data_IF_002766921482
#
_entry.id   IF_002766921482
#
_cell.length_a   1.000
_cell.length_b   1.000
_cell.length_c   1.000
_cell.angle_alpha   90.00
_cell.angle_beta   90.00
_cell.angle_gamma   90.00
#
_symmetry.space_group_name_H-M   'P 1'
#
loop_
_entity.id
_entity.type
_entity.pdbx_description
1 polymer ?
#
# COMPACT_ATOMS: atom_id res chain seq x y z
N UNK A 1 16.31 -0.92 7.89
CA UNK A 1 16.04 0.13 6.83
C UNK A 1 14.86 0.82 7.26
N UNK A 2 14.40 1.63 6.84
CA UNK A 2 13.25 2.55 6.99
C UNK A 2 12.04 2.79 6.14
N UNK A 3 11.27 3.06 5.72
CA UNK A 3 10.28 2.67 4.53
C UNK A 3 9.25 4.35 4.61
N UNK A 4 9.28 4.90 3.88
CA UNK A 4 8.17 5.86 3.91
C UNK A 4 7.32 5.72 2.60
N UNK A 5 6.44 5.51 2.73
CA UNK A 5 5.46 5.31 1.68
C UNK A 5 4.29 6.49 1.73
N UNK A 6 3.84 7.02 0.79
CA UNK A 6 3.16 8.30 0.76
C UNK A 6 1.77 7.42 -0.36
N UNK A 7 0.88 7.31 -0.13
CA UNK A 7 -0.37 6.52 -1.03
C UNK A 7 -0.88 8.07 -1.27
N UNK A 8 -1.12 8.47 -2.58
CA UNK A 8 -1.60 9.45 -2.61
C UNK A 8 -2.90 9.29 -2.57
N UNK A 9 -3.70 8.38 -2.93
CA UNK A 9 -5.31 8.27 -2.71
C UNK A 9 -6.25 8.36 -4.57
N UNK A 10 -6.94 9.15 -4.17
CA UNK A 10 -7.55 9.86 -5.79
C UNK A 10 -7.24 11.29 -5.86
N UNK A 11 -5.35 11.67 -5.50
CA UNK A 11 -5.65 12.71 -5.91
C UNK A 11 -3.89 12.86 -6.97
N UNK A 12 -3.93 14.11 -7.24
CA UNK A 12 -2.96 14.65 -8.39
C UNK A 12 -3.14 13.56 -10.16
N UNK A 13 -3.87 14.91 -10.73
CA UNK A 13 -3.59 14.40 -12.08
C UNK A 13 -1.52 13.89 -12.62
N UNK A 14 -1.80 13.89 -13.95
CA UNK A 14 -0.18 13.22 -14.69
C UNK A 14 0.75 14.81 -14.38
N UNK A 15 0.15 15.72 -14.63
CA UNK A 15 1.45 16.92 -14.75
C UNK A 15 1.36 17.35 -13.22
N UNK A 16 0.14 17.30 -11.95
CA UNK A 16 1.38 17.92 -10.60
C UNK A 16 1.90 16.97 -10.16
N UNK A 17 1.56 15.53 -10.20
CA UNK A 17 2.09 14.12 -10.10
C UNK A 17 3.73 14.46 -10.44
N UNK A 18 4.10 14.82 -11.53
CA UNK A 18 5.18 15.08 -11.85
C UNK A 18 6.24 15.97 -11.03
N UNK A 19 5.19 17.48 -10.99
CA UNK A 19 5.76 18.06 -10.79
C UNK A 19 6.27 18.35 -9.16
N UNK A 20 5.48 17.60 -8.28
CA UNK A 20 5.48 16.35 -6.73
C UNK A 20 6.81 16.16 -6.88
N UNK A 21 6.86 14.86 -7.67
CA UNK A 21 8.05 14.06 -7.66
C UNK A 21 9.24 14.98 -8.19
N UNK A 22 9.30 15.61 -9.36
CA UNK A 22 11.09 16.70 -9.38
C UNK A 22 11.08 17.33 -8.20
N UNK A 23 9.86 17.79 -7.37
CA UNK A 23 10.53 18.53 -6.06
C UNK A 23 11.02 17.32 -4.75
N UNK A 24 10.46 16.14 -4.97
CA UNK A 24 10.70 14.78 -3.68
C UNK A 24 11.88 14.55 -4.26
N UNK A 25 12.83 14.90 -5.34
CA UNK A 25 13.76 13.77 -5.91
C UNK A 25 14.80 15.05 -5.50
N UNK A 26 14.63 16.26 -5.25
CA UNK A 26 15.64 17.52 -4.81
C UNK A 26 15.70 17.03 -3.59
N UNK A 27 14.73 17.04 -2.77
CA UNK A 27 15.25 16.77 -1.24
C UNK A 27 15.40 15.00 -0.87
N UNK A 28 15.83 14.27 -1.97
CA UNK A 28 15.45 13.08 -1.41
C UNK A 28 17.33 12.68 -1.80
N UNK A 29 17.60 13.06 -2.88
CA UNK A 29 19.23 13.46 -2.98
C UNK A 29 19.76 12.96 -1.48
N UNK A 30 20.78 12.13 -0.91
CA UNK A 30 21.39 11.91 0.13
C UNK A 30 21.16 11.36 1.59
N UNK A 31 19.92 10.93 1.71
CA UNK A 31 19.30 10.07 2.32
C UNK A 31 19.70 8.28 2.23
N UNK A 32 20.35 7.86 2.22
CA UNK A 32 20.59 6.36 2.14
C UNK A 32 20.08 5.68 3.07
N UNK A 33 19.54 5.81 3.99
CA UNK A 33 19.13 4.94 5.50
C UNK A 33 17.53 4.78 4.95
N UNK A 34 17.06 5.05 4.11
CA UNK A 34 15.46 5.23 3.56
C UNK A 34 15.00 4.72 2.55
N UNK A 35 13.88 4.20 2.35
CA UNK A 35 13.08 4.09 1.24
C UNK A 35 12.07 4.35 0.49
N UNK A 36 12.01 5.43 0.00
CA UNK A 36 10.85 6.32 0.22
C UNK A 36 10.21 5.79 -1.51
N UNK A 37 8.40 5.35 -0.77
CA UNK A 37 7.94 3.90 -2.03
C UNK A 37 6.92 5.24 -2.11
N UNK A 38 6.33 5.30 -3.70
CA UNK A 38 4.84 6.85 -4.11
C UNK A 38 3.99 5.69 -4.57
N UNK A 39 2.47 5.84 -4.16
CA UNK A 39 1.76 5.13 -4.46
C UNK A 39 0.76 5.71 -5.40
N UNK A 40 0.85 6.74 -6.55
CA UNK A 40 0.06 7.41 -7.17
C UNK A 40 -1.09 6.71 -7.98
N UNK A 41 -2.29 7.60 -8.72
CA UNK A 41 -3.17 6.89 -9.14
C UNK A 41 -1.89 6.51 -10.20
N UNK A 42 -2.37 5.21 -11.36
CA UNK A 42 -1.88 4.02 -12.06
C UNK A 42 -0.80 5.01 -13.16
N UNK A 43 -2.27 5.64 -14.01
CA UNK A 43 -2.13 6.62 -14.98
C UNK A 43 -1.11 7.31 -14.40
N UNK A 44 -1.13 8.11 -13.84
CA UNK A 44 0.25 8.74 -13.02
C UNK A 44 1.29 8.60 -12.94
N UNK A 45 1.47 7.36 -12.41
CA UNK A 45 2.74 6.49 -12.40
C UNK A 45 2.95 6.36 -14.04
N UNK A 46 2.41 5.45 -14.20
CA UNK A 46 2.67 5.60 -16.24
C UNK A 46 3.91 7.21 -17.08
N UNK A 47 2.84 8.43 -16.67
CA UNK A 47 2.89 9.38 -17.14
C UNK A 47 4.40 9.47 -16.47
N UNK A 48 4.48 9.61 -15.17
CA UNK A 48 5.47 10.12 -14.64
C UNK A 48 7.01 9.64 -14.78
N UNK A 49 6.90 8.58 -15.10
CA UNK A 49 8.03 7.50 -14.75
C UNK A 49 8.11 7.53 -16.82
N UNK A 50 7.90 7.82 -17.77
CA UNK A 50 8.34 8.21 -19.30
C UNK A 50 8.80 9.74 -18.70
N UNK A 51 8.28 10.13 -18.23
CA UNK A 51 8.82 11.76 -18.28
C UNK A 51 10.26 11.88 -17.35
N UNK A 52 11.08 11.15 -16.92
CA UNK A 52 11.87 10.80 -15.70
C UNK A 52 12.91 10.49 -16.31
N UNK A 53 14.18 11.39 -16.62
CA UNK A 53 15.21 11.20 -17.22
C UNK A 53 16.02 9.41 -16.42
N UNK A 54 15.93 9.99 -15.26
CA UNK A 54 16.41 8.53 -14.18
C UNK A 54 15.00 8.12 -13.64
N UNK A 55 15.34 6.35 -13.50
CA UNK A 55 14.36 6.04 -12.53
C UNK A 55 15.11 5.55 -10.93
N UNK A 56 14.97 6.90 -10.50
CA UNK A 56 15.57 6.43 -9.04
C UNK A 56 14.64 6.45 -8.04
N UNK A 57 13.16 6.93 -8.32
CA UNK A 57 11.96 6.81 -7.57
C UNK A 57 11.37 5.52 -7.63
N UNK A 58 11.20 5.04 -5.94
CA UNK A 58 10.18 3.91 -6.54
C UNK A 58 8.95 3.72 -5.85
N UNK A 59 8.56 3.78 -7.34
CA UNK A 59 6.96 3.53 -7.39
C UNK A 59 6.27 1.88 -7.17
N UNK A 60 4.73 2.18 -6.72
CA UNK A 60 4.13 1.28 -6.75
C UNK A 60 2.32 1.59 -6.82
N UNK A 61 1.72 0.31 -6.47
CA UNK A 61 0.09 1.10 -7.09
C UNK A 61 -0.36 0.93 -5.63
N UNK A 62 -2.04 1.87 -5.99
CA UNK A 62 -2.61 1.37 -4.63
C UNK A 62 -3.43 0.38 -4.53
N UNK A 63 -3.54 -0.92 -5.24
CA UNK A 63 -4.60 -1.64 -5.41
C UNK A 63 -4.03 -2.71 -6.42
N UNK A 64 -4.04 -3.70 -6.80
CA UNK A 64 -4.66 -4.57 -7.82
C UNK A 64 -5.47 -5.76 -7.70
N UNK A 65 -5.84 -6.61 -9.04
CA UNK A 65 -7.31 -6.95 -9.38
C UNK A 65 -6.27 -8.67 -8.94
N UNK A 66 -7.77 -9.38 -8.03
CA UNK A 66 -7.68 -10.78 -7.50
C UNK A 66 -7.65 -11.64 -8.71
N UNK A 67 -7.80 -11.04 -10.21
CA UNK A 67 -7.71 -11.88 -11.51
C UNK A 67 -6.35 -11.89 -11.84
N UNK A 68 -5.72 -12.89 -12.88
CA UNK A 68 -4.90 -12.63 -13.56
C UNK A 68 -5.54 -12.01 -14.93
N UNK A 69 -6.10 -12.24 -15.80
CA UNK A 69 -6.67 -11.85 -16.83
C UNK A 69 -8.33 -11.89 -17.13
N UNK A 70 -8.75 -11.74 -18.29
CA UNK A 70 -9.99 -12.14 -18.52
C UNK A 70 -11.16 -10.94 -18.52
N UNK A 71 -12.49 -10.84 -18.66
CA UNK A 71 -13.05 -10.16 -18.87
C UNK A 71 -13.81 -9.51 -17.80
N UNK A 72 -12.92 -8.33 -17.36
CA UNK A 72 -12.76 -7.81 -15.88
C UNK A 72 -12.78 -6.23 -16.34
N UNK A 73 -13.16 -5.97 -17.36
CA UNK A 73 -13.40 -4.73 -17.73
C UNK A 73 -13.06 -3.22 -16.36
N UNK A 74 -11.94 -2.50 -16.49
CA UNK A 74 -11.95 -1.66 -15.30
C UNK A 74 -10.87 -2.16 -14.86
N UNK A 75 -10.77 -3.12 -14.32
CA UNK A 75 -9.76 -3.51 -13.38
C UNK A 75 -7.99 -4.08 -14.27
N UNK A 76 -7.30 -3.77 -13.14
CA UNK A 76 -6.19 -4.00 -13.01
C UNK A 76 -5.38 -4.90 -13.08
N UNK A 77 -4.48 -5.79 -13.56
CA UNK A 77 -3.89 -6.98 -12.99
C UNK A 77 -2.26 -6.51 -12.64
N UNK A 78 -1.94 -7.63 -11.48
CA UNK A 78 -0.38 -7.23 -11.00
C UNK A 78 0.48 -7.35 -11.89
N UNK A 79 0.47 -8.46 -13.05
CA UNK A 79 1.29 -8.17 -14.55
C UNK A 79 1.24 -6.68 -15.11
N UNK A 80 0.12 -6.30 -15.08
CA UNK A 80 0.17 -4.71 -15.85
C UNK A 80 0.96 -3.61 -15.13
N UNK A 81 0.81 -3.94 -13.49
CA UNK A 81 1.11 -3.19 -12.47
C UNK A 81 3.14 -3.20 -13.12
N UNK A 82 3.25 -4.35 -13.07
CA UNK A 82 4.84 -4.68 -12.78
C UNK A 82 5.48 -4.59 -14.23
N UNK A 83 4.39 -4.37 -15.27
CA UNK A 83 5.15 -3.87 -16.63
C UNK A 83 5.20 -2.57 -16.56
N UNK A 84 4.14 -1.64 -15.67
CA UNK A 84 4.54 -0.03 -15.66
C UNK A 84 5.85 0.29 -14.81
N UNK A 85 6.49 -0.88 -14.22
CA UNK A 85 7.47 -0.87 -13.52
C UNK A 85 7.68 -0.48 -11.83
N UNK A 86 6.41 -0.43 -11.53
CA UNK A 86 6.32 -1.05 -10.13
C UNK A 86 6.94 -2.00 -9.28
N UNK A 87 7.24 -1.98 -8.36
CA UNK A 87 7.78 -2.46 -7.22
C UNK A 87 7.00 -3.13 -6.24
N UNK A 88 6.42 -2.48 -5.99
CA UNK A 88 5.35 -2.81 -4.46
C UNK A 88 3.69 -2.19 -4.88
N UNK A 89 3.01 -3.12 -4.25
CA UNK A 89 1.68 -3.01 -4.41
C UNK A 89 0.65 -2.86 -3.29
N UNK A 90 -0.10 -1.99 -2.32
CA UNK A 90 -0.77 -1.78 -1.65
C UNK A 90 -2.28 -2.79 -1.67
N UNK A 91 -1.83 -3.27 -0.66
CA UNK A 91 -3.54 -4.40 -0.18
C UNK A 91 -4.28 -4.19 1.35
N UNK A 92 -5.04 -4.32 1.19
CA UNK A 92 -6.30 -4.36 2.48
C UNK A 92 -6.48 -2.76 2.74
N UNK A 93 -6.37 -1.76 2.26
CA UNK A 93 -6.25 -0.25 2.52
C UNK A 93 -7.80 -0.26 2.88
N UNK A 94 -8.31 0.30 4.39
CA UNK A 94 -9.26 0.75 4.90
C UNK A 94 -10.48 1.42 4.24
N UNK A 95 -10.07 1.89 3.54
CA UNK A 95 -11.29 2.51 2.31
C UNK A 95 -11.70 1.15 1.50
N UNK A 96 -10.77 0.17 0.98
CA UNK A 96 -10.97 -0.53 0.27
C UNK A 96 -11.59 -1.47 0.57
N UNK A 97 -11.76 -2.05 2.20
CA UNK A 97 -12.10 -2.73 2.71
C UNK A 97 -14.20 -2.15 3.31
N UNK A 98 -14.02 -0.86 3.21
CA UNK A 98 -15.21 -0.20 3.86
C UNK A 98 -16.04 -0.18 2.74
N UNK A 99 -15.06 0.98 1.54
CA UNK A 99 -16.03 1.58 0.37
C UNK A 99 -16.65 0.25 -0.75
N UNK A 100 -15.29 -0.31 -0.88
CA UNK A 100 -15.58 -1.64 -1.50
C UNK A 100 -15.23 -3.44 -1.72
N UNK A 101 -15.68 -3.32 -0.03
CA UNK A 101 -16.30 -4.67 0.11
C UNK A 101 -15.03 -5.81 0.05
N UNK A 102 -13.81 -5.47 0.19
CA UNK A 102 -13.02 -6.50 0.17
C UNK A 102 -12.72 -7.30 1.27
N UNK A 103 -12.91 -8.54 0.75
CA UNK A 103 -13.13 -9.44 2.10
C UNK A 103 -11.74 -10.23 2.43
N UNK A 104 -11.34 -11.17 2.95
CA UNK A 104 -9.92 -11.69 3.31
C UNK A 104 -9.77 -12.71 2.48
N UNK A 105 -10.88 -13.28 1.62
CA UNK A 105 -10.64 -14.13 0.37
C UNK A 105 -10.34 -13.41 -0.85
N UNK A 106 -10.55 -12.14 -1.28
CA UNK A 106 -10.15 -11.70 -2.32
C UNK A 106 -8.69 -10.69 -1.88
N UNK A 107 -8.59 -10.71 -0.90
CA UNK A 107 -7.41 -9.72 0.04
C UNK A 107 -6.07 -10.91 -0.74
N UNK A 108 -6.49 -12.30 0.23
CA UNK A 108 -5.62 -13.39 -0.69
C UNK A 108 -5.27 -13.98 -2.05
N UNK A 109 -6.39 -13.77 -2.19
CA UNK A 109 -6.02 -13.85 -4.12
C UNK A 109 -4.99 -12.68 -4.58
N UNK A 110 -5.59 -11.22 -4.19
CA UNK A 110 -4.43 -10.08 -4.61
C UNK A 110 -3.52 -10.30 -3.98
N UNK A 111 -2.95 -10.54 -2.67
CA UNK A 111 -1.67 -10.62 -2.35
C UNK A 111 -1.14 -12.10 -3.40
N UNK A 112 -1.66 -13.29 -3.65
CA UNK A 112 -1.37 -14.32 -4.32
C UNK A 112 -0.81 -13.58 -5.87
N UNK A 113 -1.55 -12.68 -6.33
CA UNK A 113 -0.97 -12.54 -7.98
C UNK A 113 -0.07 -11.57 -7.70
N UNK A 114 0.06 -10.77 -7.11
CA UNK A 114 1.00 -9.65 -6.40
C UNK A 114 2.45 -10.56 -6.53
N UNK A 115 2.04 -11.23 -5.71
CA UNK A 115 3.77 -12.34 -5.18
C UNK A 115 4.17 -13.10 -6.20
N UNK A 116 3.38 -13.56 -7.36
CA UNK A 116 3.67 -14.62 -8.26
C UNK A 116 3.91 -13.88 -9.19
N UNK A 117 3.48 -12.40 -9.64
CA UNK A 117 4.69 -11.43 -10.44
C UNK A 117 5.56 -10.68 -9.80
N UNK A 118 6.16 -11.11 -8.68
CA UNK A 118 7.36 -10.71 -8.16
C UNK A 118 7.33 -9.30 -7.64
N UNK A 119 6.17 -9.00 -7.37
CA UNK A 119 5.84 -7.15 -6.47
C UNK A 119 6.33 -7.56 -5.18
N UNK A 120 6.39 -6.50 -4.75
CA UNK A 120 6.54 -6.42 -2.89
C UNK A 120 4.81 -6.04 -2.33
N UNK A 121 4.65 -6.86 -1.33
CA UNK A 121 3.24 -6.25 -0.56
C UNK A 121 3.15 -5.08 0.02
N UNK A 122 2.50 -4.36 -0.07
CA UNK A 122 2.49 -3.49 1.61
C UNK A 122 0.83 -3.83 2.17
N UNK A 123 0.79 -4.37 3.18
CA UNK A 123 -0.30 -5.09 4.03
C UNK A 123 -1.08 -4.17 4.67
N UNK A 124 -2.07 -3.66 4.67
CA UNK A 124 -2.70 -2.53 5.40
C UNK A 124 -3.22 -3.65 6.75
N UNK A 125 -2.99 -3.44 7.56
CA UNK A 125 -3.82 -3.48 8.94
C UNK A 125 -4.40 -2.39 9.94
N UNK A 126 -5.23 -2.66 10.45
CA UNK A 126 -5.96 -1.16 11.77
C UNK A 126 -6.90 -1.80 11.84
N UNK A 127 -7.60 -1.60 13.44
CA UNK A 127 -9.03 -1.82 13.75
C UNK A 127 -9.83 -0.42 14.09
N UNK A 128 -11.36 -0.30 13.99
CA UNK A 128 -12.11 0.59 14.10
C UNK A 128 -11.89 1.39 15.38
N UNK A 129 -12.70 2.37 15.68
CA UNK A 129 -12.72 3.08 17.22
C UNK A 129 -13.05 2.33 17.97
N UNK A 130 -14.51 1.73 17.60
CA UNK A 130 -14.84 1.05 18.72
C UNK A 130 -14.45 -0.37 19.28
N UNK A 131 -13.18 -0.97 18.43
CA UNK A 131 -12.35 -1.98 18.51
C UNK A 131 -10.94 -1.21 19.24
N UNK A 132 -10.77 0.03 19.22
CA UNK A 132 -9.85 0.16 19.92
C UNK A 132 -10.22 0.78 21.38
N UNK A 133 -11.56 1.40 21.22
CA UNK A 133 -12.33 1.50 22.39
C UNK A 133 -12.52 0.17 23.63
N UNK A 134 -12.75 -0.65 23.04
CA UNK A 134 -12.80 -2.43 23.88
C UNK A 134 -11.69 -2.58 24.32
N UNK A 135 -10.49 -2.31 23.69
CA UNK A 135 -9.75 -2.92 24.16
C UNK A 135 -8.52 -4.23 23.06
N UNK A 136 -9.28 -4.12 22.16
CA UNK A 136 -9.59 -5.53 21.02
C UNK A 136 -8.36 -5.15 19.74
N UNK A 137 -7.74 -4.04 20.07
CA UNK A 137 -6.72 -3.62 18.71
C UNK A 137 -5.79 -5.08 18.35
N UNK A 138 -5.12 -5.56 18.96
CA UNK A 138 -4.08 -6.25 18.92
C UNK A 138 -4.87 -7.85 18.54
N UNK A 139 -5.75 -8.10 19.04
CA UNK A 139 -6.62 -9.26 18.69
C UNK A 139 -7.19 -9.18 17.27
N UNK A 140 -7.69 -7.95 17.17
CA UNK A 140 -8.53 -8.39 16.20
C UNK A 140 -7.18 -7.41 14.66
N UNK A 141 -6.49 -7.12 15.05
CA UNK A 141 -4.71 -6.90 13.86
C UNK A 141 -4.54 -8.34 13.80
N UNK A 142 -4.25 -9.44 15.17
CA UNK A 142 -3.66 -10.79 14.56
C UNK A 142 -4.39 -11.17 13.23
N UNK A 143 -6.28 -11.47 14.04
CA UNK A 143 -7.01 -11.86 13.03
C UNK A 143 -7.01 -11.67 11.86
N UNK A 144 -6.43 -10.08 11.21
CA UNK A 144 -6.50 -9.72 10.03
C UNK A 144 -5.32 -10.09 9.66
N UNK A 145 -4.31 -10.37 9.88
CA UNK A 145 -3.10 -11.22 9.39
C UNK A 145 -3.44 -12.35 9.41
N UNK A 146 -3.57 -13.54 10.13
CA UNK A 146 -4.01 -14.83 10.08
C UNK A 146 -4.70 -15.44 9.33
N UNK A 147 -5.81 -14.12 8.82
CA UNK A 147 -7.24 -14.77 8.05
C UNK A 147 -6.91 -14.69 6.72
N UNK A 148 -5.32 -14.12 6.22
CA UNK A 148 -4.68 -13.43 5.11
C UNK A 148 -3.79 -14.45 4.56
N UNK A 149 -3.02 -14.16 5.76
CA UNK A 149 -1.87 -15.13 5.11
C UNK A 149 -1.09 -16.64 6.14
N UNK A 150 -1.01 -17.12 4.61
CA UNK A 150 -0.70 -19.04 5.26
C UNK A 150 0.73 -18.85 6.13
N UNK A 151 0.78 -19.77 6.86
CA UNK A 151 2.07 -20.35 7.51
C UNK A 151 3.66 -20.29 6.53
N UNK A 152 3.00 -20.82 5.23
CA UNK A 152 4.46 -20.64 4.53
C UNK A 152 4.35 -19.16 3.28
N UNK A 153 3.68 -18.51 3.82
CA UNK A 153 4.04 -16.81 2.91
C UNK A 153 5.24 -16.43 3.30
N UNK A 154 6.43 -15.84 2.23
CA UNK A 154 7.46 -15.47 2.59
C UNK A 154 7.27 -13.57 3.06
N UNK A 155 7.22 -13.60 4.36
CA UNK A 155 7.45 -12.24 5.05
C UNK A 155 8.26 -11.80 4.32
N UNK A 156 9.87 -11.59 3.96
CA UNK A 156 10.66 -10.70 3.63
C UNK A 156 10.47 -10.22 2.22
N UNK A 157 8.96 -10.12 1.30
CA UNK A 157 8.15 -9.74 0.30
C UNK A 157 6.90 -8.65 0.73
N UNK A 158 7.00 -8.79 2.16
CA UNK A 158 5.68 -8.51 2.50
C UNK A 158 5.97 -7.10 3.83
N UNK A 159 5.28 -6.03 3.63
CA UNK A 159 5.21 -4.55 4.60
C UNK A 159 4.22 -4.92 5.20
N UNK A 160 3.98 -4.78 6.81
CA UNK A 160 2.73 -4.66 7.19
C UNK A 160 2.99 -3.27 7.73
N UNK A 161 1.69 -3.10 7.37
CA UNK A 161 1.39 -1.34 7.34
C UNK A 161 0.17 -1.03 8.12
N UNK A 162 0.60 -0.78 9.53
CA UNK A 162 -0.47 -0.52 10.61
C UNK A 162 -0.97 0.98 10.49
N UNK A 163 -2.24 1.13 10.23
CA UNK A 163 -3.05 2.31 10.11
C UNK A 163 -4.82 2.24 11.14
N UNK A 164 -4.41 2.79 11.80
CA UNK A 164 -5.58 3.07 12.98
C UNK A 164 -6.92 3.69 12.01
N UNK A 165 -7.48 2.60 12.08
CA UNK A 165 -9.21 3.37 11.44
C UNK A 165 -9.40 4.75 12.00
N UNK A 166 -9.40 4.81 13.07
CA UNK A 166 -10.22 5.89 13.81
C UNK A 166 -9.48 6.93 13.43
N UNK A 167 -7.78 6.85 13.13
CA UNK A 167 -6.83 8.10 12.87
C UNK A 167 -7.21 8.58 11.37
N UNK A 168 -7.59 8.20 10.58
CA UNK A 168 -7.68 8.12 9.15
C UNK A 168 -8.73 9.19 8.68
N UNK A 169 -7.64 10.09 8.05
CA UNK A 169 -8.68 11.41 7.83
C UNK A 169 -9.66 12.22 9.07
N UNK A 170 -9.10 11.83 10.27
CA UNK A 170 -9.38 12.53 11.40
C UNK A 170 -8.78 13.40 11.82
N UNK A 171 -9.24 14.31 12.81
CA UNK A 171 -7.78 15.54 13.58
C UNK A 171 -7.64 14.44 14.52
N UNK A 172 -7.51 12.96 14.98
CA UNK A 172 -7.43 12.40 15.66
C UNK A 172 -6.02 11.88 15.33
N UNK A 173 -4.74 11.95 16.42
CA UNK A 173 -3.20 11.50 15.97
C UNK A 173 -3.07 10.54 17.05
N UNK A 174 -2.77 9.32 17.03
CA UNK A 174 -2.46 8.34 17.86
C UNK A 174 -1.01 8.89 18.41
N UNK A 175 -1.15 8.22 19.79
CA UNK A 175 0.82 8.43 20.96
C UNK A 175 1.22 7.50 20.13
N UNK A 176 2.46 8.19 19.89
CA UNK A 176 3.83 7.02 20.21
C UNK A 176 3.61 5.68 20.76
N UNK A 177 3.46 5.71 21.60
CA UNK A 177 3.11 4.66 22.79
C UNK A 177 2.32 4.25 22.70
N UNK A 178 1.24 4.13 21.76
CA UNK A 178 -0.17 3.71 21.12
C UNK A 178 0.61 3.00 19.63
N UNK A 179 1.27 3.66 19.33
CA UNK A 179 1.79 2.79 17.82
C UNK A 179 2.94 2.01 18.14
N UNK A 180 3.95 2.16 19.50
CA UNK A 180 4.76 1.10 19.77
C UNK A 180 4.43 0.05 20.47
N UNK A 181 3.33 0.23 21.24
CA UNK A 181 2.15 -1.29 21.47
C UNK A 181 1.85 -2.14 20.18
N UNK A 182 1.54 -1.87 19.34
CA UNK A 182 0.78 -2.06 18.24
C UNK A 182 2.06 -2.72 17.54
N UNK A 183 3.18 -2.37 17.49
CA UNK A 183 4.44 -2.91 16.81
C UNK A 183 5.03 -3.54 17.43
N UNK A 184 4.99 -3.80 18.80
CA UNK A 184 6.12 -4.79 19.54
C UNK A 184 5.56 -5.68 19.75
#
# INVERSE_FOLDING_TARGET
MKFLIANWKMNKNFDDGLKVIKAIRKKIKNKSNKKYIILPPLQSTLYIRNNLIKNDVIFGSQDCSQFKNGAFTGDISAEMIKKIGCKYVLIGHSERRTIFNETDEVLKRKIKRALEQKLKVIFCVGESLTQYKQGKSIKFIIKQITKVFDNNINFKKIILAYEPIWAIGTNVTPKMQEIDYIHS
#
